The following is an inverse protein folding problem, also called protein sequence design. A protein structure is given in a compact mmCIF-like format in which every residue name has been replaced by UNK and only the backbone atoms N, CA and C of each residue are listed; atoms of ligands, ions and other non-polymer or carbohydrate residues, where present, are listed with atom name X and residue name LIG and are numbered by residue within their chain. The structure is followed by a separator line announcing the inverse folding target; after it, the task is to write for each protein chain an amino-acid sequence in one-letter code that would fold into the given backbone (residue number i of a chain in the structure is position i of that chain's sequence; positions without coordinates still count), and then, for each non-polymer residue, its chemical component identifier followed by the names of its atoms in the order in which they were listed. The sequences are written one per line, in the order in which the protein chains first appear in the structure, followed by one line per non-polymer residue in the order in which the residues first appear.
data_IF_789777589010
#
_entry.id   IF_789777589010
#
_cell.length_a   1.000
_cell.length_b   1.000
_cell.length_c   1.000
_cell.angle_alpha   90.00
_cell.angle_beta   90.00
_cell.angle_gamma   90.00
#
_symmetry.space_group_name_H-M   'P 1'
#
loop_
_entity.id
_entity.type
_entity.pdbx_description
1 polymer ?
#
# COMPACT_ATOMS: atom_id res chain seq x y z
N UNK A 1 0.69 -20.90 -1.53
CA UNK A 1 0.87 -19.93 -1.49
C UNK A 1 -0.47 -18.74 -1.72
N UNK A 2 -1.11 -18.35 -0.17
CA UNK A 2 -2.15 -17.83 -0.59
C UNK A 2 -1.69 -16.52 -1.46
N UNK A 3 -2.04 -16.38 -2.79
CA UNK A 3 -2.17 -15.03 -3.69
C UNK A 3 -3.11 -14.07 -3.63
N UNK A 4 -2.73 -12.75 -2.92
CA UNK A 4 -3.61 -11.65 -2.68
C UNK A 4 -3.75 -11.18 -3.83
N UNK A 5 -4.97 -10.02 -4.54
CA UNK A 5 -5.19 -9.38 -5.29
C UNK A 5 -4.77 -7.72 -4.38
N UNK A 6 -3.84 -7.41 -5.11
CA UNK A 6 -3.72 -5.70 -4.32
C UNK A 6 -4.61 -5.20 -4.80
N UNK A 7 -5.24 -3.82 -4.02
CA UNK A 7 -6.65 -3.64 -4.12
C UNK A 7 -6.51 -2.03 -5.29
N UNK A 8 -7.03 -2.08 -6.12
CA UNK A 8 -6.92 -0.97 -7.62
C UNK A 8 -5.71 0.56 -6.57
N UNK A 9 -5.72 0.79 -5.92
CA UNK A 9 -5.45 1.97 -5.22
C UNK A 9 -3.81 1.51 -4.77
N UNK A 10 -3.47 0.76 -4.17
CA UNK A 10 -1.97 -0.35 -3.87
C UNK A 10 -1.39 0.07 -5.06
N UNK A 11 -2.06 -0.78 -6.03
CA UNK A 11 -1.42 -1.23 -7.48
C UNK A 11 -0.99 0.16 -8.04
N UNK A 12 -1.83 1.39 -7.51
CA UNK A 12 -1.15 2.75 -8.47
C UNK A 12 -0.14 3.29 -7.76
N UNK A 13 0.21 3.18 -6.51
CA UNK A 13 1.12 3.29 -5.60
C UNK A 13 2.17 2.97 -5.81
N UNK A 14 2.18 1.71 -5.91
CA UNK A 14 3.28 0.87 -6.45
C UNK A 14 3.75 1.34 -7.72
N UNK A 15 3.06 1.48 -8.85
CA UNK A 15 3.56 2.30 -10.10
C UNK A 15 3.76 3.42 -9.95
N UNK A 16 3.35 3.70 -9.45
CA UNK A 16 3.94 5.70 -9.16
C UNK A 16 5.56 5.35 -8.47
N UNK A 17 5.70 4.67 -7.24
CA UNK A 17 7.13 4.04 -6.66
C UNK A 17 7.68 3.57 -7.74
N UNK A 18 7.37 2.58 -8.60
CA UNK A 18 7.80 1.97 -9.75
C UNK A 18 8.90 3.22 -10.81
N UNK A 19 7.79 3.90 -11.27
CA UNK A 19 8.32 4.89 -12.34
C UNK A 19 8.83 5.96 -11.53
N UNK A 20 9.06 6.35 -10.09
CA UNK A 20 9.91 7.15 -9.86
C UNK A 20 11.45 6.88 -9.67
N UNK A 21 12.35 8.12 -10.17
CA UNK A 21 13.60 7.03 -10.00
C UNK A 21 14.26 7.64 -8.74
N UNK A 22 13.57 8.33 -7.68
CA UNK A 22 14.31 8.43 -6.54
C UNK A 22 12.97 8.11 -5.20
N UNK A 23 13.49 7.49 -4.50
CA UNK A 23 12.41 7.24 -3.19
C UNK A 23 11.34 7.96 -2.90
N UNK A 24 10.21 7.96 -3.44
CA UNK A 24 9.03 9.53 -3.61
C UNK A 24 8.47 9.51 -1.84
N UNK A 25 8.72 10.62 -1.61
CA UNK A 25 7.78 11.15 -0.14
C UNK A 25 6.56 10.69 -0.34
N UNK A 26 5.67 9.87 1.44
CA UNK A 26 4.87 9.29 1.21
C UNK A 26 3.86 10.85 1.36
N UNK A 27 3.83 11.81 0.56
CA UNK A 27 2.61 13.18 -0.05
C UNK A 27 2.19 12.75 -1.74
N UNK A 28 3.41 12.65 -1.76
CA UNK A 28 3.26 12.38 -3.42
C UNK A 28 2.83 10.98 -3.91
N UNK A 29 2.63 9.63 -2.70
CA UNK A 29 1.92 8.76 -3.07
C UNK A 29 0.41 8.80 -2.74
N UNK A 30 0.34 10.29 -2.01
CA UNK A 30 -1.03 9.93 -1.66
C UNK A 30 -2.36 10.49 -3.10
N UNK A 31 -2.13 9.38 -4.05
CA UNK A 31 -2.31 9.84 -5.40
C UNK A 31 -4.43 9.92 -5.46
N UNK A 32 -4.76 9.51 -4.19
CA UNK A 32 -6.31 9.76 -4.28
C UNK A 32 -6.58 10.08 -2.83
N UNK A 33 -6.96 11.54 -2.92
CA UNK A 33 -7.53 12.01 -1.41
C UNK A 33 -8.70 11.32 -0.97
N UNK A 34 -8.92 10.39 -0.28
CA UNK A 34 -10.07 9.41 0.13
C UNK A 34 -10.05 9.32 1.60
N UNK A 35 -10.66 9.17 2.45
CA UNK A 35 -10.70 9.19 4.18
C UNK A 35 -9.71 8.18 4.37
N UNK A 36 -9.52 7.00 3.77
CA UNK A 36 -8.49 6.03 3.99
C UNK A 36 -7.17 6.30 3.58
N UNK A 37 -6.99 7.41 3.03
CA UNK A 37 -5.89 7.88 2.42
C UNK A 37 -5.25 9.12 3.36
N UNK A 38 -5.91 9.87 4.50
CA UNK A 38 -6.14 11.17 5.12
C UNK A 38 -4.90 11.22 6.59
N UNK A 39 -4.76 9.73 7.18
CA UNK A 39 -3.92 9.80 8.03
C UNK A 39 -2.50 8.82 7.28
N UNK A 40 -2.38 8.16 6.08
CA UNK A 40 -0.95 8.09 5.50
C UNK A 40 -1.33 6.42 6.12
N UNK A 41 -2.16 5.72 7.01
CA UNK A 41 -2.60 4.32 7.38
C UNK A 41 -2.20 3.30 6.22
N UNK A 42 -2.35 3.95 5.37
CA UNK A 42 -2.51 2.91 3.63
C UNK A 42 -0.68 2.43 3.60
N UNK A 43 0.00 3.46 3.63
CA UNK A 43 1.36 3.41 3.50
C UNK A 43 2.28 2.50 4.51
N UNK A 44 1.75 2.86 5.80
CA UNK A 44 1.83 2.06 6.77
C UNK A 44 2.01 0.39 6.56
N UNK A 45 0.82 0.18 6.29
CA UNK A 45 -0.26 -1.34 5.64
C UNK A 45 0.61 -2.07 4.72
N UNK A 46 0.76 -1.19 3.72
CA UNK A 46 1.87 -1.42 2.48
C UNK A 46 3.04 -2.16 3.13
N UNK A 47 3.83 -1.70 4.16
CA UNK A 47 5.16 -1.75 4.29
C UNK A 47 5.14 -3.10 5.57
N UNK A 48 3.66 -2.78 6.18
CA UNK A 48 3.63 -4.43 6.90
C UNK A 48 3.39 -5.36 6.44
N UNK A 49 2.48 -5.53 4.80
CA UNK A 49 2.51 -6.36 3.59
C UNK A 49 3.47 -6.49 2.77
N UNK A 50 4.76 -6.01 3.28
CA UNK A 50 6.26 -5.83 2.24
C UNK A 50 6.20 -5.43 1.00
N UNK A 51 5.48 -4.97 1.11
CA UNK A 51 4.86 -4.51 -0.52
C UNK A 51 6.29 -2.82 -0.77
N UNK A 52 6.35 -2.51 -0.13
CA UNK A 52 7.07 -1.28 0.17
C UNK A 52 8.11 -1.28 1.39
N UNK A 53 9.02 -0.28 1.28
CA UNK A 53 9.70 -0.45 2.63
C UNK A 53 10.17 1.27 2.80
N UNK A 54 10.13 1.26 4.22
CA UNK A 54 10.64 2.67 4.42
C UNK A 54 12.09 2.94 4.39
N UNK A 55 12.49 4.08 3.28
CA UNK A 55 13.59 3.86 3.63
C UNK A 55 14.27 5.27 5.06
N UNK A 56 13.79 6.28 5.24
CA UNK A 56 13.28 7.15 5.69
C UNK A 56 12.20 7.96 6.39
N UNK A 57 12.33 8.25 7.26
CA UNK A 57 11.13 9.29 8.43
C UNK A 57 10.46 8.34 9.58
N UNK A 58 9.80 8.36 10.04
CA UNK A 58 8.98 7.60 11.30
C UNK A 58 7.93 7.09 10.74
N UNK A 59 7.35 6.08 11.22
CA UNK A 59 5.64 5.44 10.92
C UNK A 59 4.42 6.61 11.43
N UNK A 60 4.70 7.50 12.38
CA UNK A 60 4.14 8.25 12.95
C UNK A 60 4.02 9.41 11.79
N UNK A 61 5.06 9.82 10.71
CA UNK A 61 4.90 10.51 10.12
C UNK A 61 5.00 10.15 8.77
N UNK A 62 3.58 9.59 8.24
CA UNK A 62 3.82 8.58 7.12
C UNK A 62 3.91 9.30 5.85
N UNK A 63 4.11 10.30 5.77
CA UNK A 63 3.78 11.20 4.81
C UNK A 63 5.13 12.14 4.85
N UNK A 64 5.78 12.12 5.15
CA UNK A 64 7.12 12.79 5.20
C UNK A 64 8.37 11.77 5.51
N UNK A 65 7.91 10.70 5.38
CA UNK A 65 8.69 9.17 5.40
C UNK A 65 9.20 9.04 3.77
N UNK A 66 9.95 8.20 3.07
CA UNK A 66 10.19 7.93 1.63
C UNK A 66 9.80 6.66 1.53
N UNK A 67 9.86 6.30 0.76
CA UNK A 67 9.49 4.82 0.33
C UNK A 67 9.77 4.34 -0.80
N UNK A 68 10.45 2.88 -1.15
CA UNK A 68 10.77 1.89 -1.92
C UNK A 68 10.29 0.66 -2.50
N UNK A 69 10.12 0.05 -3.33
CA UNK A 69 9.57 -0.93 -3.50
C UNK A 69 10.17 -2.49 -3.07
N UNK A 70 9.99 -3.17 -2.54
CA UNK A 70 10.40 -4.19 -2.32
C UNK A 70 10.24 -5.45 -3.20
N UNK A 71 10.67 -6.76 -3.29
CA UNK A 71 11.05 -7.47 -4.20
C UNK A 71 9.19 -7.98 -4.58
N UNK A 72 8.69 -8.32 -3.63
CA UNK A 72 7.16 -8.16 -3.86
C UNK A 72 6.12 -7.52 -3.71
N UNK A 73 6.43 -6.22 -3.73
CA UNK A 73 6.09 -4.79 -4.12
C UNK A 73 6.30 -4.78 -6.22
N UNK A 74 7.58 -5.13 -6.29
CA UNK A 74 8.20 -4.85 -7.90
C UNK A 74 6.97 -5.95 -8.21
N UNK A 75 6.69 -7.32 -7.76
CA UNK A 75 6.12 -8.25 -8.41
C UNK A 75 4.62 -7.51 -8.80
N UNK A 76 4.19 -7.42 -7.77
CA UNK A 76 2.67 -6.19 -7.18
C UNK A 76 2.21 -5.69 -8.19
N UNK A 77 3.25 -4.63 -8.55
CA UNK A 77 3.37 -3.39 -9.55
C UNK A 77 3.38 -4.38 -11.04
N UNK A 78 3.61 -5.33 -11.19
CA UNK A 78 3.53 -6.01 -12.42
C UNK A 78 2.63 -6.46 -13.52
N UNK A 79 2.22 -7.32 -12.05
CA UNK A 79 1.06 -8.38 -12.14
C UNK A 79 -0.18 -8.35 -11.52
N UNK A 80 -0.43 -7.19 -9.94
CA UNK A 80 -1.71 -6.66 -9.63
C UNK A 80 -1.51 -7.54 -8.60
N UNK A 81 -0.73 -8.49 -8.32
CA UNK A 81 -0.69 -9.88 -7.18
C UNK A 81 0.46 -10.37 -6.47
N UNK A 82 0.45 -10.45 -5.10
CA UNK A 82 1.48 -11.28 -4.74
C UNK A 82 1.54 -12.39 -3.46
N UNK A 83 2.60 -13.22 -3.69
CA UNK A 83 2.22 -14.16 -2.72
C UNK A 83 2.84 -13.36 -1.18
N UNK A 84 1.50 -14.01 -0.03
CA UNK A 84 2.27 -13.55 1.20
C UNK A 84 2.66 -14.62 1.85
N UNK A 85 3.46 -15.24 2.62
CA UNK A 85 3.80 -16.14 3.76
C UNK A 85 2.39 -15.80 4.87
N UNK A 86 2.07 -17.07 4.52
CA UNK A 86 0.54 -17.49 5.54
C UNK A 86 0.54 -17.18 6.83
N UNK A 87 1.68 -16.20 7.24
CA UNK A 87 1.83 -15.84 8.65
C UNK A 87 1.43 -14.16 8.94
N UNK A 88 1.24 -13.31 8.07
CA UNK A 88 1.08 -12.16 8.42
C UNK A 88 -0.34 -11.38 8.22
N UNK A 89 -1.74 -12.12 8.21
CA UNK A 89 -2.54 -11.77 8.26
C UNK A 89 -3.46 -11.74 9.90
N UNK A 90 -3.10 -10.59 10.48
CA UNK A 90 -4.24 -10.59 11.19
C UNK A 90 -4.73 -8.98 11.42
N UNK A 91 -5.50 -8.36 10.16
CA UNK A 91 -5.83 -7.14 9.61
C UNK A 91 -7.23 -7.03 9.91
N UNK A 92 -8.10 -7.16 11.29
CA UNK A 92 -9.80 -6.79 10.84
C UNK A 92 -10.12 -6.02 9.97
N UNK A 93 -10.81 -6.41 9.08
CA UNK A 93 -11.40 -5.87 8.00
C UNK A 93 -13.07 -4.92 8.78
N UNK A 94 -12.81 -3.87 8.75
CA UNK A 94 -14.33 -3.41 9.16
C UNK A 94 -15.61 -3.14 8.16
N UNK A 95 -16.20 -4.14 8.13
CA UNK A 95 -17.13 -4.23 6.95
C UNK A 95 -18.06 -3.15 6.66
N UNK A 96 -17.72 -3.79 5.02
CA UNK A 96 -18.82 -2.96 4.30
C UNK A 96 -20.38 -3.55 4.38
N UNK A 97 -21.20 -3.13 4.66
CA UNK A 97 -22.65 -2.99 5.11
C UNK A 97 -23.49 -3.23 3.28
N UNK A 98 -23.74 -3.39 3.48
CA UNK A 98 -24.35 -3.60 1.99
C UNK A 98 -26.45 -3.25 2.02
N UNK A 99 -26.70 -1.84 1.30
CA UNK A 99 -28.09 -1.71 1.36
C UNK A 99 -28.04 -0.34 -0.04
N UNK A 100 -28.83 0.10 -0.74
CA UNK A 100 -30.09 -1.46 -0.95
C UNK A 100 -31.08 -0.04 -1.70
N UNK A 101 -32.12 -0.18 -2.85
CA UNK A 101 -32.75 0.42 -3.54
C UNK A 101 -33.54 1.68 -3.05
N UNK A 102 -33.57 2.47 -3.72
CA UNK A 102 -34.69 3.39 -3.96
C UNK A 102 -35.34 3.19 -5.56
#
# INVERSE_FOLDING_TARGET
MPVLPVTHNQWQVLRAVKRSRKPPIGRELRLSPTRGTKDGSFLTGMVRLGLLSRISGTEKEPFEATYALTETGKHAAEYGECDFPSGTMSVSNPTQKPQGKR
#
